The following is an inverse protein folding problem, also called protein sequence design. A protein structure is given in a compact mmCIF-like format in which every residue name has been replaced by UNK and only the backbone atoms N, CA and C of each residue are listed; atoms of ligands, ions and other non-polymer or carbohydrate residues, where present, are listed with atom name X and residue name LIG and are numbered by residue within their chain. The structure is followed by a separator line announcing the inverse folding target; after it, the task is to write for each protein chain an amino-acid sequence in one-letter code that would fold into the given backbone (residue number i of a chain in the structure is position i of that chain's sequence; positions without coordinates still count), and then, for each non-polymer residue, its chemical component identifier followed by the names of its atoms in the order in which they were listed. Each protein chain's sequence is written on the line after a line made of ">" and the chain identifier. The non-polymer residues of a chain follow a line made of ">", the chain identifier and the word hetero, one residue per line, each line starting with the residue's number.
data_IF_217874389180
#
_entry.id   IF_217874389180
#
_cell.length_a   1.000
_cell.length_b   1.000
_cell.length_c   1.000
_cell.angle_alpha   90.00
_cell.angle_beta   90.00
_cell.angle_gamma   90.00
#
_symmetry.space_group_name_H-M   'P 1'
#
loop_
_entity.id
_entity.type
_entity.pdbx_description
1 polymer ?
#
# COMPACT_ATOMS: atom_id res chain seq x y z
N UNK A 1 15.71 38.67 -26.15
CA UNK A 1 15.71 37.49 -26.19
C UNK A 1 16.16 36.71 -25.09
N UNK A 2 14.92 36.25 -24.41
CA UNK A 2 15.03 35.23 -23.12
C UNK A 2 13.43 34.58 -23.31
N UNK A 3 13.35 33.54 -22.52
CA UNK A 3 12.26 32.81 -22.27
C UNK A 3 12.06 31.20 -22.73
N UNK A 4 12.87 30.70 -22.42
CA UNK A 4 11.89 29.02 -22.28
C UNK A 4 13.26 28.07 -21.15
N UNK A 5 12.51 28.40 -20.16
CA UNK A 5 13.62 27.67 -19.21
C UNK A 5 12.67 27.30 -17.46
N UNK A 6 11.43 27.31 -17.63
CA UNK A 6 10.31 26.96 -16.69
C UNK A 6 9.93 25.74 -16.54
N UNK A 7 9.87 24.79 -17.64
CA UNK A 7 9.02 24.12 -17.95
C UNK A 7 8.94 22.79 -17.19
N UNK A 8 10.86 22.49 -17.22
CA UNK A 8 11.39 21.28 -16.46
C UNK A 8 11.06 21.15 -15.63
N UNK A 9 10.49 22.01 -14.26
CA UNK A 9 10.37 21.27 -12.64
C UNK A 9 9.18 20.91 -12.89
N UNK A 10 7.94 21.43 -12.92
CA UNK A 10 6.52 21.14 -12.76
C UNK A 10 6.28 19.37 -13.30
N UNK A 11 7.13 19.08 -14.25
CA UNK A 11 6.71 17.92 -14.78
C UNK A 11 7.52 17.10 -13.76
N UNK A 12 9.04 17.61 -12.96
CA UNK A 12 9.51 16.65 -12.38
C UNK A 12 8.96 16.03 -11.24
N UNK A 13 8.21 17.37 -10.73
CA UNK A 13 7.24 17.21 -9.30
C UNK A 13 6.20 16.19 -9.74
N UNK A 14 5.72 16.44 -10.46
CA UNK A 14 4.38 15.40 -11.01
C UNK A 14 4.99 13.94 -11.42
N UNK A 15 5.90 13.46 -11.46
CA UNK A 15 6.71 12.31 -11.78
C UNK A 15 6.92 11.94 -9.53
N UNK A 16 7.41 12.59 -8.99
CA UNK A 16 8.07 12.32 -7.89
C UNK A 16 6.55 12.23 -7.02
N UNK A 17 5.50 12.94 -7.22
CA UNK A 17 4.28 12.40 -6.73
C UNK A 17 3.86 11.15 -7.18
N UNK A 18 4.00 11.43 -8.63
CA UNK A 18 3.25 9.52 -8.89
C UNK A 18 3.86 8.10 -7.66
N UNK A 19 5.18 8.71 -8.22
CA UNK A 19 5.81 7.05 -8.15
C UNK A 19 5.94 7.20 -6.42
N UNK A 20 5.17 8.11 -5.36
CA UNK A 20 4.81 8.69 -4.30
C UNK A 20 3.40 7.55 -4.12
N UNK A 21 2.78 8.19 -4.89
CA UNK A 21 1.04 7.26 -4.76
C UNK A 21 1.20 6.08 -5.16
N UNK A 22 2.39 5.66 -6.47
CA UNK A 22 1.95 4.23 -6.43
C UNK A 22 2.86 3.07 -5.26
N UNK A 23 3.59 3.84 -4.50
CA UNK A 23 4.55 3.11 -3.40
C UNK A 23 3.36 2.88 -2.29
N UNK A 24 2.71 4.25 -2.33
CA UNK A 24 1.74 4.00 -1.14
C UNK A 24 0.33 3.17 -1.54
N UNK A 25 -0.05 3.29 -2.31
CA UNK A 25 -0.91 2.21 -2.98
C UNK A 25 -0.44 0.70 -2.87
N UNK A 26 0.53 0.37 -3.45
CA UNK A 26 1.29 -1.05 -3.08
C UNK A 26 1.19 -1.44 -1.65
N UNK A 27 1.58 -0.40 -0.27
CA UNK A 27 1.60 -0.63 0.82
C UNK A 27 0.51 -0.70 1.14
N UNK A 28 -0.70 -0.05 0.74
CA UNK A 28 -2.37 -0.38 1.56
C UNK A 28 -2.76 -1.91 0.77
N UNK A 29 -2.30 -2.07 -0.32
CA UNK A 29 -2.73 -3.73 -1.17
C UNK A 29 -2.06 -4.51 -0.10
N UNK A 30 -0.63 -4.72 -0.19
CA UNK A 30 0.18 -5.61 0.96
C UNK A 30 -0.76 -5.60 2.86
N UNK A 31 -1.44 -4.44 3.18
CA UNK A 31 -2.01 -4.53 4.28
C UNK A 31 -3.48 -5.18 4.30
N UNK A 32 -4.16 -4.85 3.10
CA UNK A 32 -5.24 -5.34 3.08
C UNK A 32 -4.97 -7.27 2.70
N UNK A 33 -3.91 -7.49 2.00
CA UNK A 33 -3.66 -9.17 2.30
C UNK A 33 -3.59 -9.60 3.80
N UNK A 34 -2.58 -8.58 4.44
CA UNK A 34 -2.46 -9.12 6.04
C UNK A 34 -3.79 -9.00 7.00
N UNK A 35 -4.71 -8.35 6.44
CA UNK A 35 -6.21 -7.69 7.14
C UNK A 35 -7.10 -8.92 6.92
N UNK A 36 -7.23 -9.26 5.44
CA UNK A 36 -7.58 -10.44 5.41
C UNK A 36 -7.80 -11.95 5.81
N UNK A 37 -6.05 -12.12 5.88
CA UNK A 37 -5.70 -13.35 6.49
C UNK A 37 -5.90 -13.49 7.80
N UNK A 38 -5.85 -12.15 8.79
CA UNK A 38 -6.20 -11.73 9.68
C UNK A 38 -7.44 -12.48 10.71
N UNK A 39 -8.37 -11.41 9.61
CA UNK A 39 -10.02 -11.38 9.81
C UNK A 39 -10.38 -13.20 9.57
N UNK A 40 -9.78 -14.19 8.45
CA UNK A 40 -10.14 -15.29 8.52
C UNK A 40 -9.91 -15.95 10.18
N UNK A 41 -8.92 -15.82 10.73
CA UNK A 41 -9.02 -16.58 12.22
C UNK A 41 -9.39 -15.82 13.23
N UNK A 42 -9.45 -14.46 13.27
CA UNK A 42 -10.14 -13.52 14.63
C UNK A 42 -11.11 -14.38 14.62
N UNK A 43 -12.65 -14.80 13.85
CA UNK A 43 -13.58 -15.06 13.74
C UNK A 43 -13.90 -16.39 15.05
N UNK A 44 -12.61 -17.15 15.06
CA UNK A 44 -12.51 -18.38 16.10
C UNK A 44 -11.79 -17.66 17.39
N UNK A 45 -12.39 -16.63 17.85
CA UNK A 45 -11.90 -16.13 19.12
C UNK A 45 -10.28 -16.31 19.79
N UNK A 46 -9.55 -16.84 18.54
CA UNK A 46 -7.67 -16.64 18.73
C UNK A 46 -7.61 -15.22 19.43
N UNK A 47 -6.45 -15.04 19.84
CA UNK A 47 -5.66 -13.85 20.65
C UNK A 47 -4.82 -13.60 19.11
N UNK A 48 -4.69 -12.15 19.10
CA UNK A 48 -3.93 -11.45 18.02
C UNK A 48 -2.34 -12.05 17.77
N UNK A 49 -1.42 -12.33 18.80
CA UNK A 49 -0.64 -12.99 19.13
C UNK A 49 -0.02 -14.19 18.49
N UNK A 50 -1.12 -15.44 18.86
CA UNK A 50 -1.04 -16.63 18.27
C UNK A 50 -1.28 -16.54 17.05
N UNK A 51 -2.64 -15.93 16.52
CA UNK A 51 -2.64 -15.57 14.50
C UNK A 51 -1.24 -15.09 14.61
N UNK A 52 -0.62 -13.95 14.84
CA UNK A 52 0.68 -13.38 14.46
C UNK A 52 1.41 -14.83 14.29
N UNK A 53 1.73 -15.73 15.05
CA UNK A 53 2.82 -16.32 15.32
C UNK A 53 2.30 -17.42 14.53
N UNK A 54 1.25 -17.94 14.26
CA UNK A 54 0.75 -19.25 13.61
C UNK A 54 0.59 -18.97 11.97
N UNK A 55 -0.12 -17.59 11.92
CA UNK A 55 -0.37 -17.75 10.29
C UNK A 55 0.36 -16.17 9.26
N UNK A 56 0.39 -15.63 10.07
CA UNK A 56 0.49 -14.38 9.49
C UNK A 56 1.89 -14.07 9.45
N UNK A 57 2.87 -14.58 10.82
CA UNK A 57 4.54 -14.63 10.18
C UNK A 57 5.35 -15.72 9.20
N UNK A 58 4.71 -16.86 9.04
CA UNK A 58 5.12 -17.53 8.56
C UNK A 58 4.81 -17.15 7.06
N UNK A 59 3.80 -16.60 6.57
CA UNK A 59 3.08 -16.33 5.65
C UNK A 59 3.97 -15.10 5.00
N UNK A 60 4.19 -13.90 5.91
CA UNK A 60 4.52 -13.23 5.13
C UNK A 60 5.79 -11.99 5.87
N UNK A 61 5.79 -12.98 6.70
CA UNK A 61 7.58 -12.53 7.00
C UNK A 61 7.47 -10.95 7.92
N UNK A 62 6.52 -10.43 7.80
CA UNK A 62 6.24 -9.08 8.81
C UNK A 62 6.32 -9.22 10.37
N UNK A 63 6.62 -7.62 10.61
CA UNK A 63 6.56 -7.63 12.30
C UNK A 63 5.26 -7.43 12.98
N UNK A 64 5.13 -7.72 13.90
CA UNK A 64 4.36 -8.03 14.41
C UNK A 64 3.19 -6.08 14.71
N UNK A 65 3.95 -5.01 14.57
CA UNK A 65 4.29 -3.46 14.63
C UNK A 65 3.51 -3.30 13.22
N UNK A 66 3.77 -3.83 11.65
CA UNK A 66 3.11 -3.49 10.28
C UNK A 66 2.06 -4.67 10.68
N UNK A 67 1.39 -5.50 11.82
CA UNK A 67 0.41 -6.17 11.49
C UNK A 67 -0.63 -4.52 12.48
N UNK A 68 -0.03 -4.92 12.96
CA UNK A 68 -1.25 -3.77 13.91
C UNK A 68 -0.78 -2.23 13.75
N UNK A 69 -0.20 -1.97 12.93
CA UNK A 69 -0.32 -0.68 11.83
C UNK A 69 -1.32 -0.79 10.79
N UNK A 70 -1.49 -2.16 9.53
CA UNK A 70 -2.44 -2.45 9.50
C UNK A 70 -3.42 -2.42 9.85
N UNK A 71 -4.22 -2.92 10.46
CA UNK A 71 -4.55 -2.71 11.58
C UNK A 71 -6.25 -2.05 11.99
N UNK A 72 -4.56 -0.69 12.51
CA UNK A 72 -5.37 0.35 12.52
C UNK A 72 -5.27 1.65 10.97
N UNK A 73 -5.45 1.51 10.27
CA UNK A 73 -5.06 2.30 9.05
C UNK A 73 -6.42 1.82 8.19
N UNK A 74 -7.46 2.57 8.49
CA UNK A 74 -8.79 2.74 7.29
C UNK A 74 -8.42 2.10 5.88
N UNK A 75 -7.93 0.97 5.39
CA UNK A 75 -7.24 0.72 4.14
C UNK A 75 -8.43 1.49 2.88
N UNK A 76 -9.56 0.99 2.84
CA UNK A 76 -10.45 0.89 1.85
C UNK A 76 -10.61 2.99 1.48
N UNK A 77 -10.48 3.86 2.95
CA UNK A 77 -10.70 5.27 2.75
C UNK A 77 -9.42 5.74 1.65
N UNK A 78 -8.18 5.39 2.28
CA UNK A 78 -7.01 5.54 1.98
C UNK A 78 -6.65 4.89 0.05
N UNK A 79 -6.70 3.99 0.02
CA UNK A 79 -7.15 3.18 -1.86
C UNK A 79 -7.58 4.56 -2.30
N UNK A 80 -9.03 5.18 -2.31
CA UNK A 80 -9.89 5.43 -2.33
C UNK A 80 -9.72 7.31 -2.40
N UNK A 81 -9.09 7.40 -1.88
CA UNK A 81 -8.54 8.85 -1.58
C UNK A 81 -7.13 9.18 -2.92
N UNK A 82 -6.31 7.96 -2.95
CA UNK A 82 -5.24 7.76 -4.28
C UNK A 82 -5.89 8.10 -5.23
N UNK A 83 -5.49 8.81 -6.57
CA UNK A 83 -5.16 8.74 -7.93
C UNK A 83 -5.40 7.35 -8.80
N UNK A 84 -5.98 6.51 -9.21
CA UNK A 84 -6.08 5.37 -10.15
C UNK A 84 -4.70 5.64 -11.16
N UNK A 85 -4.30 4.52 -10.81
CA UNK A 85 -2.87 4.58 -11.67
C UNK A 85 -3.71 4.60 -13.16
N UNK A 86 -3.27 5.94 -14.17
CA UNK A 86 -3.77 5.82 -15.50
C UNK A 86 -3.07 4.34 -15.93
N UNK A 87 -3.82 3.97 -16.68
CA UNK A 87 -3.77 2.36 -17.07
C UNK A 87 -3.14 2.37 -18.25
N UNK A 88 -2.15 2.79 -18.06
CA UNK A 88 -0.92 2.43 -19.08
C UNK A 88 -0.15 0.92 -18.89
N UNK A 89 -0.66 -0.25 -18.39
CA UNK A 89 -0.06 -1.12 -18.85
C UNK A 89 0.93 -1.21 -20.26
N UNK A 90 1.87 -0.54 -19.93
CA UNK A 90 3.20 -1.31 -21.17
C UNK A 90 2.86 -2.54 -21.46
N UNK A 91 2.03 -3.10 -22.65
CA UNK A 91 2.24 -4.34 -22.64
C UNK A 91 3.99 -4.65 -23.34
N UNK A 92 4.42 -5.04 -22.64
CA UNK A 92 5.65 -5.10 -22.96
C UNK A 92 5.39 -6.86 -23.05
N UNK A 93 5.01 -7.41 -24.10
CA UNK A 93 4.91 -8.60 -24.41
C UNK A 93 3.68 -8.82 -25.81
#
# INVERSE_FOLDING_TARGET
>A
MFYFCQKNSSMNIKRKTNIKNGIQRNKLLRYQMYMDEYMKWKELDVPTTVIYRKYIYPKFRISLKTLNNALSTNIKKELKELPEPNGQQLSLF
#
